data_IF_672065361716
#
_entry.id   IF_672065361716
#
_cell.length_a   1.000
_cell.length_b   1.000
_cell.length_c   1.000
_cell.angle_alpha   90.00
_cell.angle_beta   90.00
_cell.angle_gamma   90.00
#
_symmetry.space_group_name_H-M   'P 1'
#
loop_
_entity.id
_entity.type
_entity.pdbx_description
1 polymer ?
#
# COMPACT_ATOMS: atom_id res chain seq x y z
N UNK A 1 -0.94 -11.71 8.91
CA UNK A 1 -1.08 -10.68 7.58
C UNK A 1 0.42 -10.19 8.48
N UNK A 2 1.36 -9.67 7.08
CA UNK A 2 1.98 -8.40 7.46
C UNK A 2 1.77 -6.97 7.08
N UNK A 3 2.32 -6.09 7.75
CA UNK A 3 1.97 -4.37 7.41
C UNK A 3 3.23 -4.06 7.36
N UNK A 4 3.57 -3.10 6.22
CA UNK A 4 4.97 -2.96 6.21
C UNK A 4 4.90 -1.39 5.92
N UNK A 5 4.93 -0.63 6.96
CA UNK A 5 4.99 1.18 6.31
C UNK A 5 6.28 2.19 6.28
N UNK A 6 6.10 2.64 5.27
CA UNK A 6 7.70 3.46 4.43
C UNK A 6 7.04 4.87 4.50
N UNK A 7 8.35 5.47 4.49
CA UNK A 7 7.82 6.88 4.36
C UNK A 7 9.17 7.52 3.43
N UNK A 8 9.11 7.83 2.70
CA UNK A 8 10.42 8.16 1.21
C UNK A 8 10.01 9.83 0.47
N UNK A 9 11.26 10.26 0.48
CA UNK A 9 10.53 12.08 -0.13
C UNK A 9 11.14 11.21 -1.59
N UNK A 10 9.93 11.14 -2.85
CA UNK A 10 10.12 11.01 -3.71
C UNK A 10 10.50 11.57 -4.80
N UNK A 11 11.43 12.75 -4.33
CA UNK A 11 12.47 13.79 -5.40
C UNK A 11 13.71 13.80 -4.24
N UNK A 12 13.94 12.76 -3.85
CA UNK A 12 15.29 12.35 -3.39
C UNK A 12 15.84 13.07 -1.98
N UNK A 13 17.08 12.92 -1.39
CA UNK A 13 17.43 13.12 -0.73
C UNK A 13 17.97 14.86 -0.37
N UNK A 14 17.13 15.73 -0.28
CA UNK A 14 17.64 16.83 -0.44
C UNK A 14 19.09 17.81 1.02
N UNK A 15 19.62 18.11 0.86
CA UNK A 15 20.48 18.56 1.71
C UNK A 15 19.78 19.66 3.15
N UNK A 16 18.23 19.45 3.38
CA UNK A 16 17.76 20.14 4.39
C UNK A 16 16.78 18.90 4.53
N UNK A 17 16.76 17.61 4.37
CA UNK A 17 15.75 16.57 4.79
C UNK A 17 14.56 16.54 3.90
N UNK A 18 13.59 15.68 4.04
CA UNK A 18 12.44 15.61 3.25
C UNK A 18 11.65 16.62 3.40
N UNK A 19 11.30 17.64 2.68
CA UNK A 19 10.13 18.27 2.63
C UNK A 19 9.09 18.18 2.13
N UNK A 20 8.88 17.22 0.96
CA UNK A 20 7.96 16.08 0.43
C UNK A 20 7.92 14.73 1.23
N UNK A 21 6.64 13.75 1.69
CA UNK A 21 7.05 12.31 2.25
C UNK A 21 5.77 11.96 1.45
N UNK A 22 6.16 10.80 0.34
CA UNK A 22 4.91 9.69 0.41
C UNK A 22 4.94 8.61 1.16
N UNK A 23 3.99 8.32 1.56
CA UNK A 23 3.97 6.60 2.43
C UNK A 23 3.35 6.16 1.76
N UNK A 24 4.09 5.05 1.75
CA UNK A 24 3.74 3.38 1.55
C UNK A 24 3.30 2.71 2.65
N UNK A 25 1.94 1.47 2.62
CA UNK A 25 1.45 0.61 3.14
C UNK A 25 1.59 -1.00 2.31
N UNK A 26 2.12 -1.56 2.69
CA UNK A 26 2.37 -2.77 2.02
C UNK A 26 1.70 -3.91 2.79
N UNK A 27 0.47 -4.71 2.14
CA UNK A 27 0.31 -5.77 3.02
C UNK A 27 0.49 -6.96 1.96
N UNK A 28 1.16 -8.22 2.78
CA UNK A 28 1.29 -9.84 2.31
C UNK A 28 1.02 -10.37 3.46
N UNK A 29 0.05 -11.32 2.90
CA UNK A 29 -0.05 -12.52 3.26
C UNK A 29 0.46 -13.91 3.31
N UNK A 30 0.91 -13.69 4.93
CA UNK A 30 1.74 -14.76 5.25
C UNK A 30 1.37 -16.36 5.69
N UNK A 31 -0.21 -16.23 5.18
CA UNK A 31 -0.87 -17.53 5.05
C UNK A 31 -0.30 -18.58 3.49
N UNK A 32 0.19 -17.48 2.52
CA UNK A 32 0.83 -18.12 1.33
C UNK A 32 1.76 -18.72 1.45
N UNK A 33 2.87 -19.32 0.57
CA UNK A 33 4.13 -20.28 0.62
C UNK A 33 4.77 -18.40 0.45
N UNK A 34 5.92 -18.82 1.42
CA UNK A 34 6.67 -17.78 1.11
C UNK A 34 7.43 -17.30 -0.81
N UNK A 35 7.56 -18.40 -1.28
CA UNK A 35 8.08 -18.08 -2.43
C UNK A 35 6.59 -17.33 -3.29
N UNK A 36 5.69 -17.01 -2.85
CA UNK A 36 4.78 -16.37 -3.62
C UNK A 36 4.13 -15.05 -2.94
N UNK A 37 4.41 -15.39 -1.39
CA UNK A 37 3.61 -13.89 -0.67
C UNK A 37 4.17 -12.70 -1.29
N UNK A 38 5.08 -12.42 -1.87
CA UNK A 38 5.84 -11.36 -2.00
C UNK A 38 5.74 -10.82 -3.57
N UNK A 39 5.36 -12.11 -4.17
CA UNK A 39 4.57 -11.73 -5.24
C UNK A 39 4.02 -10.01 -5.69
N UNK A 40 4.12 -9.46 -6.39
CA UNK A 40 3.32 -8.12 -6.76
C UNK A 40 1.91 -8.19 -6.79
N UNK A 41 1.48 -9.60 -7.29
CA UNK A 41 0.04 -10.00 -7.77
C UNK A 41 -0.61 -10.21 -6.27
N UNK A 42 -0.18 -10.83 -5.34
CA UNK A 42 0.23 -11.48 -3.78
C UNK A 42 -0.04 -9.90 -2.67
N UNK A 43 0.51 -9.03 -3.40
CA UNK A 43 0.67 -7.73 -2.12
C UNK A 43 -0.59 -6.48 -2.40
N UNK A 44 -0.75 -6.10 -1.25
CA UNK A 44 -1.79 -5.14 -1.53
C UNK A 44 -0.72 -3.85 -1.21
N UNK A 45 -1.00 -2.78 -1.87
CA UNK A 45 0.11 -1.62 -1.91
C UNK A 45 -0.61 -0.43 -1.96
N UNK A 46 -1.01 0.46 -0.66
CA UNK A 46 -1.14 1.63 -1.00
C UNK A 46 -0.31 2.73 -0.78
N UNK A 47 -0.26 3.86 -1.77
CA UNK A 47 0.08 4.80 -1.51
C UNK A 47 -0.50 5.82 -1.10
N UNK A 48 -0.13 6.58 -0.11
CA UNK A 48 -0.69 8.08 0.28
C UNK A 48 0.07 9.05 0.21
N UNK A 49 -0.34 10.07 -0.79
CA UNK A 49 0.23 11.27 -1.15
C UNK A 49 0.22 12.22 0.34
N UNK A 50 1.03 12.44 1.16
CA UNK A 50 1.17 13.64 1.88
C UNK A 50 2.22 14.44 1.43
N UNK A 51 1.38 16.35 1.83
CA UNK A 51 2.76 17.35 1.59
C UNK A 51 3.68 17.30 2.23
N UNK A 52 3.90 16.41 3.98
CA UNK A 52 4.68 16.27 4.74
C UNK A 52 4.84 14.56 5.09
N UNK A 53 5.76 14.08 5.87
CA UNK A 53 5.40 12.97 7.01
C UNK A 53 4.40 13.31 7.76
N UNK A 54 3.75 12.34 7.94
CA UNK A 54 2.69 12.47 8.89
C UNK A 54 2.79 11.84 9.91
N UNK A 55 2.56 12.37 10.82
CA UNK A 55 2.70 12.46 12.58
C UNK A 55 1.99 10.56 13.13
N UNK A 56 1.73 10.25 14.09
CA UNK A 56 2.01 8.95 14.36
C UNK A 56 0.12 8.88 14.76
N UNK A 57 -0.36 9.89 15.25
CA UNK A 57 -1.79 10.54 15.12
C UNK A 57 -2.27 10.22 13.90
N UNK A 58 -2.00 11.14 12.95
CA UNK A 58 -2.47 11.33 11.56
C UNK A 58 -2.44 9.51 11.09
N UNK A 59 -1.37 9.07 10.66
CA UNK A 59 -0.99 7.67 10.29
C UNK A 59 -2.28 6.67 10.88
N UNK A 60 -2.97 6.74 12.42
CA UNK A 60 -3.63 5.69 12.82
C UNK A 60 -4.66 6.10 11.99
N UNK A 61 -5.20 7.14 11.50
CA UNK A 61 -6.42 7.45 10.47
C UNK A 61 -6.27 7.08 9.47
N UNK A 62 -4.99 6.31 8.86
CA UNK A 62 -5.35 6.37 7.71
C UNK A 62 -4.86 4.47 7.54
N UNK A 63 -4.75 4.17 8.41
CA UNK A 63 -4.82 2.27 9.16
C UNK A 63 -6.10 1.89 8.78
N UNK A 64 -6.93 1.85 9.45
CA UNK A 64 -7.81 1.26 9.55
C UNK A 64 -9.00 1.06 8.33
N UNK A 65 -8.78 2.79 7.08
CA UNK A 65 -9.44 2.18 6.03
C UNK A 65 -8.59 1.06 5.46
N UNK A 66 -7.76 1.12 5.87
CA UNK A 66 -6.75 0.26 4.43
C UNK A 66 -6.87 -1.14 4.59
N UNK A 67 -6.52 -1.44 6.08
CA UNK A 67 -7.01 -2.99 6.83
C UNK A 67 -8.44 -3.16 5.95
N UNK A 68 -9.48 -2.29 5.99
CA UNK A 68 -10.87 -2.98 5.53
C UNK A 68 -10.88 -2.93 4.15
N UNK A 69 -10.17 -2.03 3.47
CA UNK A 69 -9.99 -2.79 2.16
C UNK A 69 -9.05 -3.60 1.64
N UNK A 70 -8.10 -4.12 2.45
CA UNK A 70 -7.35 -5.59 2.22
C UNK A 70 -8.38 -6.99 2.68
N UNK A 71 -9.08 -6.36 3.89
CA UNK A 71 -9.74 -7.35 4.31
C UNK A 71 -10.97 -8.04 3.38
N UNK A 72 -11.65 -6.86 2.61
CA UNK A 72 -12.45 -6.99 2.06
C UNK A 72 -11.99 -7.50 -0.04
N UNK A 73 -11.12 -7.10 -0.14
CA UNK A 73 -10.14 -7.64 -1.04
C UNK A 73 -9.72 -9.31 -0.91
N UNK A 74 -9.75 -10.17 0.06
CA UNK A 74 -9.68 -11.02 0.79
C UNK A 74 -10.69 -12.13 0.64
N UNK A 75 -11.36 -11.62 0.98
CA UNK A 75 -12.46 -12.65 1.04
C UNK A 75 -13.70 -11.87 1.15
N UNK A 76 -14.34 -12.54 -0.60
CA UNK A 76 -14.08 -13.68 -1.18
C UNK A 76 -12.71 -13.46 -1.97
N UNK A 77 -12.07 -12.74 -2.03
CA UNK A 77 -11.36 -12.17 -3.40
C UNK A 77 -12.37 -11.04 -4.14
N UNK A 78 -10.93 -10.68 -4.97
CA UNK A 78 -11.86 -9.84 -6.01
C UNK A 78 -12.13 -10.37 -7.46
N UNK A 79 -12.64 -10.63 -8.21
CA UNK A 79 -12.99 -11.19 -9.42
C UNK A 79 -12.79 -9.55 -10.51
N UNK A 80 -11.13 -9.46 -10.80
CA UNK A 80 -11.39 -8.11 -12.08
C UNK A 80 -12.10 -9.18 -13.62
N UNK A 81 -12.93 -8.21 -14.03
CA UNK A 81 -13.50 -8.70 -15.73
C UNK A 81 -12.57 -8.36 -16.67
N UNK A 82 -11.94 -7.09 -16.08
CA UNK A 82 -11.08 -6.00 -17.27
C UNK A 82 -10.13 -5.05 -16.41
N UNK A 83 -8.84 -5.51 -16.93
CA UNK A 83 -8.13 -3.84 -16.75
C UNK A 83 -8.03 -3.09 -17.24
N UNK A 84 -7.48 -1.16 -16.77
CA UNK A 84 -7.49 0.02 -17.36
C UNK A 84 -7.32 -0.18 -19.18
N UNK A 85 -6.50 -1.26 -18.99
CA UNK A 85 -5.51 -1.50 -20.69
C UNK A 85 -6.63 -2.43 -21.25
N UNK A 86 -7.25 -3.30 -20.86
CA UNK A 86 -8.42 -4.34 -21.53
C UNK A 86 -8.82 -3.85 -22.48
N UNK A 87 -8.80 -3.68 -24.18
CA UNK A 87 -9.26 -3.52 -25.27
C UNK A 87 -10.66 -3.96 -25.73
N UNK A 88 -11.66 -4.47 -24.34
CA UNK A 88 -12.53 -5.00 -24.36
C UNK A 88 -13.69 -4.66 -23.31
N UNK A 89 -14.42 -3.45 -23.77
CA UNK A 89 -15.82 -2.83 -23.10
C UNK A 89 -16.83 -3.16 -24.15
#
# INVERSE_FOLDING_TARGET
>A
FLIHLDFFNPNGITHHGAHKSICIISCTNLALYPSIQYLPENMHINIIPSPNEPSVDEIDHYVPPVIEWFARAWWPGFKCSCTADSESG
#
